data_IF_887625719709
#
_entry.id   IF_887625719709
#
_cell.length_a   1.000
_cell.length_b   1.000
_cell.length_c   1.000
_cell.angle_alpha   90.00
_cell.angle_beta   90.00
_cell.angle_gamma   90.00
#
_symmetry.space_group_name_H-M   'P 1'
#
loop_
_entity.id
_entity.type
_entity.pdbx_description
1 polymer ?
#
# COMPACT_ATOMS: atom_id res chain seq x y z
N UNK A 1 -15.20 -16.61 5.49
CA UNK A 1 -14.42 -16.69 5.82
C UNK A 1 -14.28 -16.24 5.91
N UNK A 2 -14.39 -15.77 5.97
CA UNK A 2 -13.75 -15.61 6.65
C UNK A 2 -13.86 -15.17 7.01
N UNK A 3 -13.44 -15.17 7.46
CA UNK A 3 -13.00 -14.66 7.70
C UNK A 3 -12.59 -13.78 7.98
N UNK A 4 -12.72 -14.21 7.69
CA UNK A 4 -12.05 -13.59 8.38
C UNK A 4 -11.17 -13.61 8.43
N UNK A 5 -11.00 -13.53 8.35
CA UNK A 5 -10.48 -13.81 8.79
C UNK A 5 -9.88 -13.37 9.20
N UNK A 6 -9.37 -12.86 9.46
CA UNK A 6 -8.39 -12.61 9.80
C UNK A 6 -8.49 -11.29 10.03
N UNK A 7 -8.69 -10.74 11.08
CA UNK A 7 -8.88 -9.40 10.95
C UNK A 7 -8.23 -8.85 12.37
N UNK A 8 -7.98 -8.32 11.71
CA UNK A 8 -7.41 -7.71 12.37
C UNK A 8 -7.23 -7.39 13.82
N UNK A 9 -6.81 -7.33 14.65
CA UNK A 9 -6.72 -6.82 15.29
C UNK A 9 -6.71 -5.43 15.94
N UNK A 10 -7.04 -5.22 16.36
CA UNK A 10 -7.65 -4.23 16.58
C UNK A 10 -6.18 -3.63 17.02
N UNK A 11 -6.51 -2.83 17.27
CA UNK A 11 -5.40 -2.37 17.92
C UNK A 11 -5.17 -2.07 18.47
N UNK A 12 -5.15 -2.14 19.16
CA UNK A 12 -4.96 -1.29 19.81
C UNK A 12 -5.13 -0.73 20.69
N UNK A 13 -5.29 -0.69 20.42
CA UNK A 13 -5.25 0.41 20.81
C UNK A 13 -4.55 1.26 21.98
N UNK A 14 -4.95 1.04 22.09
CA UNK A 14 -4.40 1.91 22.77
C UNK A 14 -4.66 2.68 23.17
N UNK A 15 -4.27 3.24 23.58
CA UNK A 15 -4.16 3.62 24.40
C UNK A 15 -4.08 4.90 24.19
N UNK A 16 -3.54 5.28 23.50
CA UNK A 16 -3.47 5.99 23.18
C UNK A 16 -3.71 7.15 23.44
N UNK A 17 -3.56 7.86 23.38
CA UNK A 17 -3.90 8.69 22.83
C UNK A 17 -4.81 8.95 21.86
N UNK A 18 -5.25 9.21 21.90
CA UNK A 18 -6.11 9.15 21.47
C UNK A 18 -6.66 10.37 20.78
N UNK A 19 -6.78 10.95 21.22
CA UNK A 19 -7.20 12.32 20.26
C UNK A 19 -6.39 12.50 19.36
N UNK A 20 -4.87 12.03 19.01
CA UNK A 20 -4.74 12.28 18.15
C UNK A 20 -5.21 11.00 17.06
N UNK A 21 -5.10 10.54 17.36
CA UNK A 21 -5.36 9.32 16.03
C UNK A 21 -6.69 9.89 15.36
N UNK A 22 -6.73 10.01 16.16
CA UNK A 22 -7.98 10.41 15.14
C UNK A 22 -8.19 9.66 14.39
N UNK A 23 -8.22 9.84 13.84
CA UNK A 23 -8.95 9.79 12.70
C UNK A 23 -8.38 9.70 11.58
N UNK A 24 -7.64 10.38 11.25
CA UNK A 24 -6.71 9.64 10.15
C UNK A 24 -6.26 9.08 9.38
N UNK A 25 -5.62 7.64 10.40
CA UNK A 25 -4.74 6.80 10.10
C UNK A 25 -5.75 5.30 9.53
N UNK A 26 -5.72 5.21 8.91
CA UNK A 26 -6.22 4.18 7.86
C UNK A 26 -5.12 3.02 7.94
N UNK A 27 -5.79 1.69 7.80
CA UNK A 27 -4.63 0.14 7.47
C UNK A 27 -5.20 -0.48 6.77
N UNK A 28 -4.24 -1.34 6.26
CA UNK A 28 -4.91 -2.65 5.27
C UNK A 28 -3.93 -3.91 5.73
N UNK A 29 -4.27 -4.59 4.41
CA UNK A 29 -3.12 -5.97 4.26
C UNK A 29 -3.27 -6.84 3.68
N UNK A 30 -2.28 -7.50 2.91
CA UNK A 30 -2.31 -8.83 2.21
C UNK A 30 -3.58 -9.61 2.51
N UNK A 31 -3.73 -10.37 1.38
CA UNK A 31 -5.42 -11.02 1.38
C UNK A 31 -4.63 -12.33 2.75
N UNK A 32 -4.14 -12.28 3.19
CA UNK A 32 -3.81 -13.17 4.19
C UNK A 32 -3.19 -13.14 5.41
N UNK A 33 -3.49 -11.70 5.40
CA UNK A 33 -2.96 -10.94 6.61
C UNK A 33 -1.41 -10.52 7.26
N UNK A 34 -0.71 -11.86 6.56
CA UNK A 34 1.02 -11.73 7.35
C UNK A 34 1.30 -9.98 7.04
N UNK A 35 1.07 -9.37 5.53
CA UNK A 35 1.40 -8.39 5.52
C UNK A 35 0.46 -7.06 5.74
N UNK A 36 0.89 -6.50 6.85
CA UNK A 36 -0.25 -4.98 7.22
C UNK A 36 0.80 -3.65 7.01
N UNK A 37 0.16 -2.80 6.71
CA UNK A 37 -0.29 -1.32 6.27
C UNK A 37 -0.91 -0.60 7.37
N UNK A 38 0.02 0.49 7.51
CA UNK A 38 -0.77 1.60 8.16
C UNK A 38 0.05 2.94 7.57
N UNK A 39 -1.32 3.95 7.28
CA UNK A 39 -0.98 4.79 6.68
C UNK A 39 -1.29 6.12 7.67
N UNK A 40 -1.00 7.08 7.25
CA UNK A 40 -1.21 8.53 8.46
C UNK A 40 -2.54 9.07 7.81
N UNK A 41 -2.71 9.32 6.95
CA UNK A 41 -4.76 9.78 6.49
C UNK A 41 -4.85 8.70 5.46
N UNK A 42 -6.53 8.97 4.67
CA UNK A 42 -6.53 7.97 3.39
C UNK A 42 -5.92 8.91 2.35
N UNK A 43 -5.73 8.21 1.11
CA UNK A 43 -5.49 8.77 0.27
C UNK A 43 -6.39 9.88 -0.77
N UNK A 44 -6.19 10.77 -0.99
CA UNK A 44 -6.88 11.51 -1.79
C UNK A 44 -7.42 11.44 -3.30
N UNK A 45 -6.47 10.45 -3.82
CA UNK A 45 -6.22 10.29 -5.19
C UNK A 45 -5.48 9.07 -5.29
N UNK A 46 -5.38 8.08 -6.19
CA UNK A 46 -4.67 7.22 -6.48
C UNK A 46 -4.20 7.69 -8.02
N UNK A 47 -3.42 6.67 -8.58
CA UNK A 47 -2.56 6.89 -9.57
C UNK A 47 -2.94 5.02 -10.13
N UNK A 48 -3.22 5.56 -12.14
CA UNK A 48 -3.68 4.33 -12.47
C UNK A 48 -2.73 4.41 -13.70
N UNK A 49 -1.50 4.01 -13.53
CA UNK A 49 -0.65 4.06 -14.50
C UNK A 49 -0.49 2.50 -15.27
N UNK A 50 -0.06 3.08 -17.11
CA UNK A 50 -0.10 2.28 -17.69
C UNK A 50 0.93 1.47 -18.59
N UNK A 51 1.77 1.82 -17.48
CA UNK A 51 3.11 1.51 -17.62
C UNK A 51 3.71 -0.06 -18.28
N UNK A 52 4.12 -1.13 -19.19
CA UNK A 52 4.29 -2.34 -18.91
C UNK A 52 3.99 -3.40 -17.51
N UNK A 53 4.58 -2.37 -16.30
CA UNK A 53 4.48 -3.76 -14.93
C UNK A 53 3.22 -3.21 -14.24
N UNK A 54 2.75 -1.72 -14.30
CA UNK A 54 2.19 -1.41 -13.84
C UNK A 54 0.58 -1.90 -13.76
N UNK A 55 -0.07 -1.92 -15.49
CA UNK A 55 -0.85 -2.34 -16.05
C UNK A 55 -1.25 -3.40 -16.08
N UNK A 56 -0.17 -4.65 -15.40
CA UNK A 56 -0.38 -6.13 -15.22
C UNK A 56 -0.32 -6.51 -13.83
N UNK A 57 -0.17 -5.43 -13.28
CA UNK A 57 0.03 -5.59 -11.22
C UNK A 57 -1.63 -4.97 -10.79
N UNK A 58 -2.06 -4.09 -11.98
CA UNK A 58 -3.58 -4.04 -12.10
C UNK A 58 -3.73 -2.88 -10.44
N UNK A 59 -2.61 -2.13 -9.31
CA UNK A 59 -2.61 -1.65 -8.70
C UNK A 59 -3.23 -0.35 -8.90
N UNK A 60 -3.58 0.05 -8.25
CA UNK A 60 -4.29 1.79 -7.89
C UNK A 60 -3.20 2.65 -6.56
N UNK A 61 -2.54 2.85 -6.99
CA UNK A 61 -1.03 3.64 -6.48
C UNK A 61 -1.70 4.54 -5.77
N UNK A 62 -1.12 4.29 -3.97
CA UNK A 62 -1.04 5.91 -3.97
C UNK A 62 0.41 6.31 -2.96
N UNK A 63 0.68 7.20 -3.27
CA UNK A 63 1.73 8.06 -2.55
C UNK A 63 2.09 8.67 -1.61
N UNK A 64 3.13 8.33 -0.41
CA UNK A 64 3.27 8.89 0.73
C UNK A 64 4.78 8.69 0.77
N UNK A 65 5.00 9.47 1.60
CA UNK A 65 6.60 9.89 2.43
C UNK A 65 6.58 8.61 2.90
N UNK A 66 7.96 7.83 2.96
CA UNK A 66 8.13 6.68 3.61
C UNK A 66 8.25 6.55 4.55
N UNK A 67 8.52 7.51 5.40
CA UNK A 67 9.12 7.80 7.07
C UNK A 67 7.34 8.03 7.55
N UNK A 68 6.50 8.35 6.94
CA UNK A 68 4.74 8.36 7.31
C UNK A 68 4.40 6.75 7.63
N UNK A 69 4.83 5.53 6.51
CA UNK A 69 4.01 4.47 5.97
C UNK A 69 4.87 3.69 7.15
N UNK A 70 3.77 2.95 7.82
CA UNK A 70 4.35 1.49 8.27
C UNK A 70 4.09 0.36 7.85
N UNK A 71 4.98 -0.21 7.63
CA UNK A 71 4.83 -2.12 6.70
C UNK A 71 5.50 -2.84 7.57
N UNK A 72 4.74 -3.77 8.04
CA UNK A 72 5.08 -5.04 8.69
C UNK A 72 4.64 -5.98 8.19
N UNK A 73 5.44 -7.18 8.55
CA UNK A 73 5.64 -8.55 7.46
C UNK A 73 6.76 -8.61 6.42
N UNK A 74 6.94 -9.96 6.38
CA UNK A 74 7.88 -9.72 5.59
C UNK A 74 7.48 -10.24 3.92
N UNK A 75 8.03 -9.49 2.45
CA UNK A 75 7.54 -9.08 1.90
C UNK A 75 8.94 -10.18 0.86
N UNK A 76 8.53 -10.06 -0.70
CA UNK A 76 9.75 -10.56 -1.43
C UNK A 76 9.18 -8.94 -2.25
N UNK A 77 10.54 -8.91 -2.76
CA UNK A 77 10.58 -7.86 -3.74
C UNK A 77 10.88 -8.14 -5.45
N UNK A 78 10.16 -7.93 -6.57
CA UNK A 78 10.93 -8.06 -8.13
C UNK A 78 11.31 -6.79 -8.12
N UNK A 79 12.86 -7.02 -8.49
CA UNK A 79 13.21 -5.45 -9.13
C UNK A 79 13.88 -5.60 -10.75
N UNK A 80 13.55 -4.96 -11.42
CA UNK A 80 13.65 -4.83 -12.62
C UNK A 80 14.25 -3.34 -13.67
N UNK A 81 14.44 -3.48 -14.77
CA UNK A 81 14.80 -2.44 -15.33
C UNK A 81 16.46 -1.32 -14.71
N UNK A 82 16.20 -0.39 -14.52
CA UNK A 82 17.45 0.51 -14.12
C UNK A 82 17.55 0.11 -12.51
N UNK A 83 16.33 -0.45 -11.93
CA UNK A 83 16.26 -1.40 -10.51
C UNK A 83 16.70 -0.04 -9.65
N UNK A 84 15.90 0.93 -10.12
CA UNK A 84 15.34 2.01 -9.06
C UNK A 84 14.26 1.76 -7.99
N UNK A 85 13.60 0.72 -8.30
CA UNK A 85 12.42 0.55 -7.11
C UNK A 85 12.44 -1.03 -7.03
N UNK A 86 11.77 -1.62 -6.47
CA UNK A 86 11.46 -2.74 -5.91
C UNK A 86 9.76 -2.39 -5.89
N UNK A 87 9.50 -3.48 -6.08
CA UNK A 87 7.97 -3.80 -6.22
C UNK A 87 7.56 -5.14 -5.44
N UNK A 88 7.22 -4.93 -3.94
CA UNK A 88 6.91 -5.91 -2.92
C UNK A 88 5.58 -6.77 -2.99
N UNK A 89 5.63 -8.17 -2.60
CA UNK A 89 4.76 -8.66 -2.57
C UNK A 89 4.61 -9.60 -1.59
N UNK A 90 3.15 -10.18 -1.01
CA UNK A 90 3.45 -11.39 0.27
C UNK A 90 3.72 -12.32 -0.66
N UNK A 91 4.87 -13.10 0.35
CA UNK A 91 5.32 -14.52 -0.29
C UNK A 91 4.70 -15.34 -0.14
N UNK A 92 3.15 -15.18 0.28
CA UNK A 92 2.31 -16.09 0.86
C UNK A 92 1.20 -16.21 -0.02
N UNK A 93 0.51 -15.21 0.24
CA UNK A 93 -0.60 -14.78 -0.67
C UNK A 93 -0.70 -14.02 -2.08
N UNK A 94 0.82 -13.43 -2.33
CA UNK A 94 0.89 -13.03 -3.44
C UNK A 94 0.53 -11.75 -3.81
N UNK A 95 -0.30 -11.27 -3.21
CA UNK A 95 -0.74 -9.78 -3.25
C UNK A 95 0.62 -9.26 -3.44
N UNK A 96 0.36 -7.79 -4.41
CA UNK A 96 1.42 -6.47 -4.51
C UNK A 96 0.97 -5.74 -3.21
N UNK A 97 2.03 -5.08 -2.41
CA UNK A 97 1.64 -4.53 -1.46
C UNK A 97 2.32 -2.94 -1.71
N UNK A 98 3.47 -3.01 -2.27
CA UNK A 98 4.07 -1.82 -2.45
C UNK A 98 5.35 -1.75 -2.91
N UNK A 99 5.56 -0.15 -3.55
CA UNK A 99 7.01 -0.30 -4.29
C UNK A 99 7.28 0.89 -3.63
N UNK A 100 9.19 0.59 -3.09
CA UNK A 100 9.80 1.40 -2.31
C UNK A 100 11.00 1.47 -3.25
N UNK A 101 12.09 2.83 -2.55
CA UNK A 101 13.19 2.95 -3.90
C UNK A 101 14.31 1.86 -3.15
N UNK A 102 15.26 1.44 -3.93
CA UNK A 102 16.17 1.05 -3.39
C UNK A 102 17.57 1.68 -3.25
N UNK A 103 17.88 2.47 -3.91
CA UNK A 103 18.74 3.63 -3.85
C UNK A 103 18.69 4.91 -3.13
N UNK A 104 18.52 5.76 -4.40
CA UNK A 104 18.26 7.08 -3.56
C UNK A 104 16.96 7.27 -3.52
N UNK A 105 16.60 7.84 -2.12
CA UNK A 105 15.09 8.13 -1.75
C UNK A 105 14.59 9.12 -2.36
N UNK A 106 13.32 9.25 -3.07
CA UNK A 106 12.53 10.11 -4.14
C UNK A 106 11.65 10.41 -2.81
N UNK A 107 11.83 10.57 -2.15
CA UNK A 107 11.01 11.21 -0.78
C UNK A 107 9.20 10.66 -1.02
N UNK A 108 9.47 9.58 -1.76
CA UNK A 108 7.96 8.97 -1.82
C UNK A 108 7.82 7.36 -2.05
N UNK A 109 7.02 6.57 -1.93
CA UNK A 109 6.86 5.33 -1.79
C UNK A 109 5.35 4.83 -2.15
N UNK A 110 4.78 3.93 -2.86
CA UNK A 110 3.81 3.71 -3.53
C UNK A 110 2.96 2.55 -2.74
N UNK A 111 1.91 2.78 -2.15
CA UNK A 111 1.30 1.79 -1.65
C UNK A 111 -0.40 0.73 -2.58
N UNK A 112 -0.39 -0.12 -2.88
CA UNK A 112 -1.34 -0.72 -3.57
C UNK A 112 -2.52 -0.23 -2.93
N UNK A 113 -3.08 0.74 -2.90
CA UNK A 113 -4.54 1.19 -2.39
C UNK A 113 -5.72 0.53 -2.07
N UNK A 114 -5.83 -0.58 -3.14
CA UNK A 114 -6.57 -1.80 -3.25
C UNK A 114 -6.61 -2.52 -1.95
N UNK A 115 -5.56 -2.88 -1.36
CA UNK A 115 -5.40 -3.73 0.15
C UNK A 115 -5.84 -2.43 1.23
N UNK A 116 -6.09 -1.47 1.24
CA UNK A 116 -6.96 -0.59 2.44
C UNK A 116 -7.91 -1.01 2.81
N UNK A 117 -8.08 -0.87 3.93
CA UNK A 117 -9.69 -1.42 4.69
C UNK A 117 -10.53 -0.38 4.05
N UNK A 118 -11.77 -0.60 3.09
CA UNK A 118 -12.59 0.18 3.23
C UNK A 118 -12.36 1.26 1.99
N UNK A 119 -11.51 0.59 1.30
CA UNK A 119 -11.06 1.58 0.50
C UNK A 119 -12.09 1.47 -1.12
N UNK A 120 -12.10 2.46 -1.67
CA UNK A 120 -13.42 2.65 -2.21
C UNK A 120 -13.39 3.46 -3.35
N UNK A 121 -12.81 2.74 -4.92
CA UNK A 121 -12.19 3.73 -5.99
C UNK A 121 -12.95 4.43 -6.36
N UNK A 122 -14.31 4.59 -6.44
CA UNK A 122 -15.10 5.20 -6.67
C UNK A 122 -15.65 6.27 -5.77
N UNK A 123 -15.44 6.62 -4.83
CA UNK A 123 -15.24 7.89 -3.78
C UNK A 123 -13.71 8.44 -3.58
N UNK A 124 -12.76 8.28 -4.67
CA UNK A 124 -11.50 8.78 -4.72
C UNK A 124 -10.99 9.21 -6.21
N UNK A 125 -10.75 10.38 -6.17
CA UNK A 125 -9.94 10.82 -7.65
C UNK A 125 -8.82 9.47 -8.20
N UNK A 126 -9.28 9.18 -9.62
CA UNK A 126 -8.22 8.42 -10.14
C UNK A 126 -7.32 9.19 -11.11
N UNK A 127 -6.22 9.07 -11.49
CA UNK A 127 -4.92 10.04 -12.17
C UNK A 127 -4.76 9.09 -13.13
N UNK A 128 -4.84 9.17 -14.52
CA UNK A 128 -4.54 7.99 -15.20
C UNK A 128 -3.09 8.66 -15.69
N UNK A 129 -2.23 8.01 -15.61
CA UNK A 129 -0.77 8.28 -16.07
C UNK A 129 -0.24 7.34 -17.19
N UNK A 130 -0.34 7.83 -18.24
CA UNK A 130 0.33 7.64 -19.46
C UNK A 130 2.26 7.13 -19.50
N UNK A 131 2.34 5.72 -18.78
CA UNK A 131 3.73 5.89 -19.03
C UNK A 131 4.14 4.35 -19.79
N UNK A 132 3.81 4.55 -20.82
CA UNK A 132 3.68 2.82 -21.68
C UNK A 132 5.05 3.42 -22.45
N UNK A 133 5.72 2.07 -22.29
CA UNK A 133 6.64 1.92 -23.32
C UNK A 133 6.56 1.06 -24.09
#
# INVERSE_FOLDING_TARGET
MGERHGRPPPPIAGPCSPAIQIAMTVQGSCHCGRVRIELPNPPEWVADCNCSLCRKLAWRVAYYPPEQVRISGETTAYVWGDRMIGIHHCPVCGCGTHWATLGEDFGKMGINARLLDGFDESAVEVRKFDNAE
#
